data_IF_565530932249
#
_entry.id   IF_565530932249
#
_cell.length_a   1.000
_cell.length_b   1.000
_cell.length_c   1.000
_cell.angle_alpha   90.00
_cell.angle_beta   90.00
_cell.angle_gamma   90.00
#
_symmetry.space_group_name_H-M   'P 1'
#
loop_
_entity.id
_entity.type
_entity.pdbx_description
1 polymer ?
#
# COMPACT_ATOMS: atom_id res chain seq x y z
N UNK A 1 -9.21 8.49 -21.58
CA UNK A 1 -8.38 7.36 -21.25
C UNK A 1 -8.39 6.73 -19.99
N UNK A 2 -9.08 6.32 -19.31
CA UNK A 2 -8.80 5.84 -17.52
C UNK A 2 -7.40 5.11 -17.81
N UNK A 3 -6.26 5.19 -16.79
CA UNK A 3 -5.21 4.67 -17.02
C UNK A 3 -5.19 4.23 -15.23
N UNK A 4 -5.13 2.49 -15.67
CA UNK A 4 -5.15 1.80 -14.14
C UNK A 4 -4.47 1.73 -13.33
N UNK A 5 -3.67 2.99 -13.56
CA UNK A 5 -2.63 3.62 -12.60
C UNK A 5 -3.58 4.30 -11.32
N UNK A 6 -3.42 3.93 -10.23
CA UNK A 6 -3.80 5.07 -9.49
C UNK A 6 -2.43 5.50 -8.66
N UNK A 7 -2.60 6.79 -8.05
CA UNK A 7 -1.12 7.48 -7.57
C UNK A 7 -1.38 7.95 -6.31
N UNK A 8 -0.97 7.55 -5.09
CA UNK A 8 -1.60 8.09 -3.86
C UNK A 8 -0.27 8.97 -3.63
N UNK A 9 -0.33 10.41 -3.28
CA UNK A 9 0.15 11.67 -2.48
C UNK A 9 0.02 11.62 -1.17
N UNK A 10 1.28 10.88 -0.55
CA UNK A 10 1.84 10.85 0.76
C UNK A 10 2.29 11.95 1.53
N UNK A 11 2.07 13.31 0.65
CA UNK A 11 2.24 14.60 1.13
C UNK A 11 3.69 15.55 0.92
N UNK A 12 4.08 16.51 0.99
CA UNK A 12 5.09 17.37 0.73
C UNK A 12 6.23 17.57 1.55
N UNK A 13 5.97 17.42 3.29
CA UNK A 13 6.65 18.46 3.90
C UNK A 13 7.19 17.09 5.11
N UNK A 14 7.75 15.41 4.78
CA UNK A 14 7.82 14.32 5.76
C UNK A 14 9.26 15.44 6.39
N UNK A 15 9.39 15.52 7.61
CA UNK A 15 10.47 15.66 8.52
C UNK A 15 11.59 14.38 8.74
N UNK A 16 12.65 14.63 8.97
CA UNK A 16 13.47 13.07 9.16
C UNK A 16 13.17 13.00 10.40
N UNK A 17 12.77 13.57 11.25
CA UNK A 17 12.59 13.26 12.98
C UNK A 17 11.28 12.78 13.58
N UNK A 18 10.47 12.96 12.52
CA UNK A 18 9.48 11.97 12.50
C UNK A 18 9.87 10.52 12.10
N UNK A 19 10.49 9.86 11.51
CA UNK A 19 11.07 8.84 11.13
C UNK A 19 12.04 8.67 11.67
N UNK A 20 13.07 8.99 12.44
CA UNK A 20 14.02 8.60 13.22
C UNK A 20 14.01 7.75 14.49
N UNK A 21 14.57 6.60 14.44
CA UNK A 21 14.67 5.75 15.58
C UNK A 21 13.30 4.91 15.53
N UNK A 22 12.97 4.02 13.95
CA UNK A 22 12.01 3.69 13.82
C UNK A 22 10.63 3.39 13.50
N UNK A 23 10.86 5.21 13.77
CA UNK A 23 8.73 6.00 13.81
C UNK A 23 8.60 6.04 12.67
N UNK A 24 7.06 6.04 12.94
CA UNK A 24 6.24 5.99 11.06
C UNK A 24 5.30 7.14 11.09
N UNK A 25 4.83 7.34 10.00
CA UNK A 25 4.02 8.30 9.90
C UNK A 25 2.49 7.62 9.71
N UNK A 26 1.89 6.59 10.44
CA UNK A 26 1.33 5.45 10.11
C UNK A 26 -0.31 6.21 11.16
N UNK A 27 -0.20 7.56 11.68
CA UNK A 27 -0.76 8.21 12.69
C UNK A 27 -1.96 9.57 11.73
N UNK A 28 -0.91 9.48 10.19
CA UNK A 28 -0.97 10.28 9.17
C UNK A 28 -1.00 9.45 7.84
N UNK A 29 -1.00 8.49 7.80
CA UNK A 29 -1.56 7.80 7.05
C UNK A 29 -2.27 7.59 5.68
N UNK A 30 -2.23 7.92 4.48
CA UNK A 30 -3.25 7.76 3.31
C UNK A 30 -3.71 6.87 3.03
N UNK A 31 -5.00 7.30 3.39
CA UNK A 31 -6.10 6.13 2.31
C UNK A 31 -6.21 6.26 0.95
N UNK A 32 -6.05 5.08 0.51
CA UNK A 32 -6.90 4.79 -1.02
C UNK A 32 -7.66 3.17 -1.15
N UNK A 33 -7.84 3.48 -2.41
CA UNK A 33 -8.82 2.18 -2.21
C UNK A 33 -8.73 1.78 -3.98
N UNK A 34 -9.17 0.28 -3.64
CA UNK A 34 -9.55 -0.35 -5.55
C UNK A 34 -11.07 -0.45 -5.48
N UNK A 35 -11.56 0.09 -6.47
CA UNK A 35 -12.79 -0.22 -6.53
C UNK A 35 -12.93 -1.14 -7.70
N UNK A 36 -14.38 -2.33 -7.72
CA UNK A 36 -14.16 -3.22 -8.82
C UNK A 36 -15.29 -2.74 -9.11
N UNK A 37 -16.26 -3.13 -10.13
CA UNK A 37 -17.33 -2.74 -10.81
C UNK A 37 -18.04 -3.65 -12.08
N UNK A 38 -19.01 -3.93 -11.81
CA UNK A 38 -19.73 -4.90 -12.26
C UNK A 38 -19.16 -6.63 -12.39
N UNK A 39 -19.14 -6.62 -11.28
CA UNK A 39 -18.89 -8.03 -10.71
C UNK A 39 -19.60 -9.12 -10.77
N UNK A 40 -19.66 -10.35 -10.70
CA UNK A 40 -20.60 -11.20 -10.61
C UNK A 40 -19.68 -12.12 -9.82
N UNK A 41 -20.79 -12.84 -8.28
CA UNK A 41 -20.16 -13.78 -7.60
C UNK A 41 -21.02 -14.71 -8.11
N UNK A 42 -20.34 -16.39 -8.15
CA UNK A 42 -21.15 -17.47 -8.76
C UNK A 42 -21.29 -18.56 -6.84
N UNK A 43 -19.91 -18.90 -6.28
CA UNK A 43 -19.55 -19.00 -5.29
C UNK A 43 -18.50 -18.67 -4.76
N UNK A 44 -17.90 -17.83 -4.92
CA UNK A 44 -16.52 -16.91 -4.48
C UNK A 44 -17.26 -16.57 -3.31
N UNK A 45 -16.53 -16.17 -1.77
CA UNK A 45 -16.54 -15.45 -0.63
C UNK A 45 -16.01 -14.14 -0.59
N UNK A 46 -14.87 -14.81 -0.92
CA UNK A 46 -13.37 -13.90 -0.36
C UNK A 46 -12.64 -13.07 -1.72
N UNK A 47 -12.35 -11.97 -1.27
CA UNK A 47 -11.15 -11.24 -2.64
C UNK A 47 -10.11 -11.60 -1.42
N UNK A 48 -8.80 -11.99 -2.14
CA UNK A 48 -7.78 -12.21 -1.99
C UNK A 48 -6.38 -11.15 -2.62
N UNK A 49 -5.78 -10.62 -1.89
CA UNK A 49 -5.10 -9.56 -2.89
C UNK A 49 -3.76 -9.59 -2.24
N UNK A 50 -3.08 -9.85 -2.90
CA UNK A 50 -1.23 -9.31 -2.91
C UNK A 50 -0.70 -8.53 -3.59
N UNK A 51 0.22 -7.43 -2.59
CA UNK A 51 1.21 -6.44 -3.03
C UNK A 51 2.58 -6.91 -3.66
N UNK A 52 2.89 -6.85 -4.68
CA UNK A 52 4.50 -6.83 -5.08
C UNK A 52 4.98 -5.84 -5.31
N UNK A 53 6.52 -6.00 -5.59
CA UNK A 53 7.21 -4.40 -6.07
C UNK A 53 6.84 -3.94 -7.40
N UNK A 54 6.56 -2.93 -7.60
CA UNK A 54 5.93 -2.64 -9.05
C UNK A 54 7.59 -2.17 -9.58
N UNK A 55 7.61 -1.71 -10.97
CA UNK A 55 8.46 -1.17 -11.76
C UNK A 55 9.57 -0.53 -11.48
N UNK A 56 10.55 -0.54 -11.92
CA UNK A 56 11.73 -0.06 -10.52
C UNK A 56 11.95 -0.01 -9.04
N UNK A 57 10.92 -0.50 -8.49
CA UNK A 57 11.04 -1.05 -7.08
C UNK A 57 11.50 -2.09 -6.43
N UNK A 58 12.35 -1.89 -5.41
CA UNK A 58 12.22 -3.38 -4.70
C UNK A 58 11.50 -3.34 -3.07
N UNK A 59 11.82 -4.52 -2.70
CA UNK A 59 11.54 -4.85 -1.27
C UNK A 59 12.41 -3.63 -0.43
N UNK A 60 12.21 -3.15 0.35
CA UNK A 60 13.59 -1.93 1.38
C UNK A 60 14.53 -2.97 2.25
N UNK A 61 15.94 -2.62 2.02
CA UNK A 61 16.86 -3.14 2.42
C UNK A 61 16.44 -2.68 4.24
N UNK A 62 16.40 -4.22 5.06
CA UNK A 62 16.26 -4.15 6.46
C UNK A 62 15.02 -4.01 7.11
N UNK A 63 14.24 -3.73 5.77
CA UNK A 63 12.59 -3.89 6.34
C UNK A 63 12.11 -4.62 4.48
N UNK A 64 12.26 -5.68 4.87
CA UNK A 64 11.40 -6.49 3.39
C UNK A 64 10.26 -6.53 3.18
N UNK A 65 9.57 -6.39 4.32
CA UNK A 65 7.91 -6.57 4.41
C UNK A 65 7.59 -5.21 3.72
N UNK A 66 8.17 -4.26 3.28
CA UNK A 66 7.72 -3.01 2.83
C UNK A 66 8.61 -2.87 1.79
N UNK A 67 8.21 -1.76 0.79
CA UNK A 67 8.50 -1.32 -0.45
C UNK A 67 9.77 0.06 -0.09
N UNK A 68 10.88 -0.46 -0.93
CA UNK A 68 11.81 0.46 -0.91
C UNK A 68 11.53 1.96 -1.79
N UNK A 69 12.02 2.81 -1.05
CA UNK A 69 11.97 4.66 -1.90
C UNK A 69 12.81 4.62 -3.29
N UNK A 70 12.15 5.11 -4.48
CA UNK A 70 12.94 5.57 -5.20
C UNK A 70 12.78 7.58 -5.29
N UNK A 71 14.04 7.73 -6.14
CA UNK A 71 13.46 9.10 -6.56
C UNK A 71 13.48 8.89 -8.06
N UNK A 72 12.90 9.92 -8.85
CA UNK A 72 12.35 10.06 -10.12
C UNK A 72 13.66 10.22 -11.41
N UNK A 73 14.68 10.44 -10.45
CA UNK A 73 15.82 11.79 -11.30
C UNK A 73 17.38 10.62 -11.10
N UNK A 74 16.75 9.92 -10.34
CA UNK A 74 18.41 8.65 -9.92
C UNK A 74 19.30 9.47 -8.91
N UNK A 75 18.93 10.77 -7.91
CA UNK A 75 19.84 11.19 -7.11
C UNK A 75 19.85 10.65 -5.89
N UNK A 76 19.39 9.15 -5.74
CA UNK A 76 18.94 8.58 -4.37
C UNK A 76 17.56 9.52 -3.89
N UNK A 77 16.39 8.52 -3.42
CA UNK A 77 15.40 8.74 -2.68
C UNK A 77 16.00 9.13 -1.19
N UNK A 78 15.19 9.89 -0.17
CA UNK A 78 15.37 9.76 1.09
C UNK A 78 15.66 8.10 1.91
N UNK A 79 16.88 8.44 2.49
CA UNK A 79 17.64 7.28 2.88
C UNK A 79 16.99 6.69 4.26
N UNK A 80 17.48 5.37 4.04
CA UNK A 80 16.94 4.63 5.79
C UNK A 80 14.88 4.76 6.16
N UNK A 81 14.55 4.99 4.75
CA UNK A 81 12.87 4.97 5.14
C UNK A 81 12.62 3.80 4.16
N UNK A 82 11.06 3.09 4.14
CA UNK A 82 10.14 2.87 3.34
C UNK A 82 8.96 2.95 3.27
N UNK A 83 8.35 2.76 2.38
CA UNK A 83 6.58 2.25 2.18
C UNK A 83 6.26 1.29 2.79
N UNK A 84 5.33 1.14 3.77
CA UNK A 84 4.72 0.48 4.21
C UNK A 84 3.06 0.58 3.56
N UNK A 85 2.25 -0.30 3.17
CA UNK A 85 0.80 -0.36 2.69
C UNK A 85 0.08 -1.68 3.77
N UNK A 86 -0.93 -1.04 4.25
CA UNK A 86 -1.52 -1.82 5.17
C UNK A 86 -2.79 -1.57 4.64
N UNK A 87 -3.91 -2.77 5.79
CA UNK A 87 -5.65 -2.79 5.44
C UNK A 87 -6.03 -1.14 5.86
N UNK A 88 -7.19 -1.21 6.06
CA UNK A 88 -7.97 0.15 6.54
C UNK A 88 -7.85 0.18 8.42
N UNK A 89 -7.37 -0.89 8.98
CA UNK A 89 -7.36 -0.64 10.38
C UNK A 89 -5.93 -0.53 10.48
N UNK A 90 -5.29 -0.32 9.47
CA UNK A 90 -3.18 -0.03 9.24
C UNK A 90 -2.58 -1.04 9.78
N UNK A 91 -3.03 -2.45 9.79
CA UNK A 91 -2.22 -3.54 9.92
C UNK A 91 -1.28 -3.31 8.47
N UNK A 92 -0.05 -3.71 8.63
CA UNK A 92 0.89 -4.04 7.63
C UNK A 92 0.33 -5.34 6.72
N UNK A 93 0.59 -5.30 5.50
CA UNK A 93 0.12 -6.52 4.55
C UNK A 93 1.78 -6.29 3.88
N UNK A 94 2.28 -7.54 4.15
CA UNK A 94 3.68 -7.79 3.86
C UNK A 94 3.74 -7.82 2.28
N UNK A 95 4.19 -7.54 1.88
CA UNK A 95 4.96 -7.61 0.61
C UNK A 95 4.62 -9.12 0.19
N UNK A 96 3.80 -9.77 -1.02
CA UNK A 96 3.93 -11.21 -1.16
C UNK A 96 3.10 -11.55 -0.36
N UNK A 97 2.75 -11.58 0.96
CA UNK A 97 1.69 -11.47 1.74
C UNK A 97 -0.03 -12.21 1.20
N UNK A 98 -0.81 -12.79 1.29
CA UNK A 98 -2.04 -12.46 0.66
C UNK A 98 -2.99 -11.88 2.00
N UNK A 99 -3.15 -11.02 1.92
CA UNK A 99 -4.85 -10.23 2.31
C UNK A 99 -5.91 -10.70 2.27
N UNK A 100 -6.93 -10.89 2.77
CA UNK A 100 -8.17 -11.54 2.53
C UNK A 100 -9.25 -10.63 3.01
N UNK A 101 -10.22 -10.13 2.21
CA UNK A 101 -11.50 -9.62 2.37
C UNK A 101 -12.43 -10.28 2.11
N UNK A 102 -13.35 -10.30 2.96
CA UNK A 102 -15.02 -11.03 2.34
C UNK A 102 -15.57 -10.08 1.70
N UNK A 103 -16.01 -10.71 0.30
CA UNK A 103 -17.09 -9.66 -0.37
C UNK A 103 -18.42 -9.44 0.04
N UNK A 104 -18.74 -8.37 0.48
CA UNK A 104 -19.54 -7.40 0.74
C UNK A 104 -21.12 -7.58 -0.19
N UNK A 105 -22.05 -8.07 1.19
CA UNK A 105 -23.10 -7.65 0.92
C UNK A 105 -23.65 -6.50 1.88
N UNK A 106 -23.33 -5.46 0.89
CA UNK A 106 -23.81 -4.13 1.41
C UNK A 106 -25.83 -3.58 1.17
N UNK A 107 -26.60 -4.74 0.38
CA UNK A 107 -28.20 -4.51 0.90
C UNK A 107 -28.47 -5.61 1.16
N UNK A 108 -28.25 -6.19 2.38
CA UNK A 108 -28.60 -7.37 3.00
C UNK A 108 -29.70 -8.31 2.71
N UNK A 109 -29.67 -8.82 1.20
CA UNK A 109 -30.30 -9.26 0.35
C UNK A 109 -29.62 -10.90 0.20
N UNK A 110 -28.76 -11.08 0.85
CA UNK A 110 -27.78 -12.29 0.76
C UNK A 110 -26.79 -12.41 -1.06
N UNK A 111 -27.37 -11.20 -1.71
CA UNK A 111 -26.69 -11.12 -3.07
C UNK A 111 -25.28 -10.66 -3.10
N UNK A 112 -24.32 -10.94 -3.38
CA UNK A 112 -23.30 -10.55 -3.10
C UNK A 112 -22.92 -9.33 -3.91
N UNK A 113 -22.98 -7.72 -3.87
CA UNK A 113 -22.80 -6.62 -4.73
C UNK A 113 -21.76 -6.87 -5.97
N UNK A 114 -22.35 -5.95 -6.74
CA UNK A 114 -22.01 -6.37 -8.51
C UNK A 114 -20.28 -5.01 -7.95
N UNK A 115 -20.89 -4.42 -7.02
CA UNK A 115 -19.18 -3.19 -6.50
C UNK A 115 -19.34 -3.57 -5.19
N UNK A 116 -17.72 -3.14 -5.35
CA UNK A 116 -16.73 -3.80 -3.86
C UNK A 116 -15.89 -2.86 -4.31
N UNK A 117 -15.57 -2.36 -2.62
CA UNK A 117 -13.88 -1.41 -2.43
C UNK A 117 -13.25 -1.99 -1.50
N UNK A 118 -11.93 -2.30 -1.85
CA UNK A 118 -11.05 -2.88 -1.17
C UNK A 118 -10.29 -1.29 -0.61
N UNK A 119 -10.49 -1.17 0.86
CA UNK A 119 -9.96 -0.11 1.21
C UNK A 119 -8.20 -0.29 2.11
N UNK A 120 -7.35 0.52 1.47
CA UNK A 120 -6.33 0.71 2.01
C UNK A 120 -4.91 1.45 2.40
N UNK A 121 -4.25 1.80 3.44
CA UNK A 121 -3.30 2.36 3.72
C UNK A 121 -2.21 2.76 3.62
N UNK A 122 -1.34 3.73 3.22
CA UNK A 122 0.29 3.77 2.95
C UNK A 122 0.57 4.60 4.16
N UNK A 123 1.89 4.66 4.40
CA UNK A 123 2.89 5.55 5.99
C UNK A 123 4.07 4.69 5.19
N UNK A 124 5.17 5.86 5.04
CA UNK A 124 6.44 6.12 5.72
C UNK A 124 7.05 5.14 7.55
N UNK A 125 7.99 4.11 7.24
CA UNK A 125 8.13 3.81 8.02
C UNK A 125 10.13 4.00 8.10
N UNK A 126 10.80 4.68 9.33
CA UNK A 126 11.76 4.75 9.33
C UNK A 126 12.65 4.23 9.73
N UNK A 127 14.09 3.74 9.58
CA UNK A 127 14.88 2.64 10.27
C UNK A 127 14.68 2.77 11.34
N UNK A 128 15.30 1.59 12.20
CA UNK A 128 15.22 1.65 13.41
C UNK A 128 16.48 2.05 14.02
N UNK A 129 17.83 1.73 13.06
CA UNK A 129 19.06 2.41 13.36
C UNK A 129 19.75 2.99 11.92
N UNK A 130 20.66 4.32 12.41
CA UNK A 130 21.41 5.00 11.19
C UNK A 130 20.38 6.09 11.10
N UNK A 131 21.06 7.19 10.58
CA UNK A 131 20.55 8.49 10.19
C UNK A 131 19.53 8.43 8.37
N UNK A 132 18.27 9.34 9.35
CA UNK A 132 17.25 8.83 7.98
C UNK A 132 17.97 10.45 7.37
N UNK A 133 17.73 10.09 6.07
CA UNK A 133 17.96 11.08 5.63
C UNK A 133 16.95 12.40 4.98
N UNK A 134 17.10 13.45 3.79
CA UNK A 134 16.31 14.02 3.94
C UNK A 134 16.37 13.91 1.69
N UNK A 135 15.43 14.27 1.12
CA UNK A 135 14.97 14.25 -0.18
C UNK A 135 13.57 13.93 -0.21
N UNK A 136 13.09 14.12 -2.03
CA UNK A 136 12.34 13.29 -2.06
C UNK A 136 12.00 11.61 -2.52
N UNK A 137 10.65 11.17 -2.68
CA UNK A 137 10.66 9.54 -2.83
C UNK A 137 9.25 9.84 -3.28
N UNK A 138 9.58 8.21 -4.09
CA UNK A 138 8.49 7.67 -4.83
C UNK A 138 8.32 6.08 -4.91
N UNK A 139 7.43 5.11 -5.02
CA UNK A 139 7.60 4.10 -4.86
C UNK A 139 6.44 3.33 -5.92
N UNK A 140 6.70 1.97 -6.43
CA UNK A 140 5.33 1.63 -7.10
C UNK A 140 5.30 0.14 -6.68
N UNK A 141 4.24 -0.15 -6.55
CA UNK A 141 3.58 -1.86 -6.12
C UNK A 141 2.52 -1.87 -7.39
N UNK A 142 2.89 -3.58 -7.93
CA UNK A 142 2.08 -3.86 -8.55
C UNK A 142 0.32 -4.86 -7.35
N UNK A 143 -0.72 -4.49 -8.08
CA UNK A 143 -1.47 -5.39 -7.01
C UNK A 143 -2.31 -6.55 -7.87
N UNK A 144 -1.98 -7.85 -7.01
CA UNK A 144 -3.07 -9.15 -7.95
C UNK A 144 -4.65 -9.32 -6.92
N UNK A 145 -5.17 -9.42 -7.60
CA UNK A 145 -6.91 -9.67 -6.82
C UNK A 145 -7.25 -10.84 -6.99
N UNK A 146 -7.58 -12.48 -6.44
CA UNK A 146 -7.89 -12.98 -7.08
C UNK A 146 -9.27 -13.41 -6.11
N UNK A 147 -10.19 -14.44 -6.63
CA UNK A 147 -11.26 -14.62 -6.16
C UNK A 147 -11.69 -15.86 -5.93
N UNK A 148 -12.17 -16.32 -4.25
CA UNK A 148 -12.27 -17.75 -4.01
C UNK A 148 -13.39 -17.81 -3.22
#
# INVERSE_FOLDING_TARGET
MDTDDQTVNLGSSIGNGTLSNGKTTINNARTFHIDLEGCTWATEKNMNVVFTTGSGTTAATGATDNLALMKTDGTGAISNVSLAIGDAGKNNIKLGDTYTQAIADLDGDTILDEKQSLNFTAWLVGAATGTVGTGEFSSAANVTISYL
#
